data_IF_062120515363
#
_entry.id   IF_062120515363
#
_cell.length_a   1.000
_cell.length_b   1.000
_cell.length_c   1.000
_cell.angle_alpha   90.00
_cell.angle_beta   90.00
_cell.angle_gamma   90.00
#
_symmetry.space_group_name_H-M   'P 1'
#
loop_
_entity.id
_entity.type
_entity.pdbx_description
1 polymer ?
#
# COMPACT_ATOMS: atom_id res chain seq x y z
N UNK A 1 -64.12 -53.24 40.96
CA UNK A 1 -65.09 -54.57 40.58
C UNK A 1 -64.17 -54.53 39.00
N UNK A 2 -63.48 -55.46 38.27
CA UNK A 2 -63.32 -57.02 38.83
C UNK A 2 -62.40 -57.70 38.56
N UNK A 3 -60.77 -58.24 39.24
CA UNK A 3 -60.58 -59.49 38.68
C UNK A 3 -59.91 -59.89 37.61
N UNK A 4 -58.36 -59.76 37.17
CA UNK A 4 -57.24 -60.61 37.97
C UNK A 4 -58.04 -62.28 38.18
N UNK A 5 -58.12 -63.18 37.35
CA UNK A 5 -56.40 -63.78 37.42
C UNK A 5 -56.15 -64.50 36.50
N UNK A 6 -55.17 -64.98 36.04
CA UNK A 6 -53.76 -66.62 36.18
C UNK A 6 -52.36 -66.53 35.62
N UNK A 7 -51.63 -65.60 36.20
CA UNK A 7 -50.43 -66.36 37.13
C UNK A 7 -50.26 -67.58 36.70
N UNK A 8 -49.06 -68.05 36.07
CA UNK A 8 -48.63 -69.24 36.67
C UNK A 8 -47.93 -70.09 35.17
N UNK A 9 -47.20 -69.78 35.07
CA UNK A 9 -45.92 -70.73 34.48
C UNK A 9 -44.52 -69.69 34.19
N UNK A 10 -43.94 -69.93 35.58
CA UNK A 10 -42.73 -69.55 35.63
C UNK A 10 -41.90 -71.50 36.18
N UNK A 11 -41.05 -72.21 35.22
CA UNK A 11 -40.13 -73.18 34.81
C UNK A 11 -40.63 -73.97 34.14
N UNK A 12 -38.97 -74.04 33.63
CA UNK A 12 -38.32 -74.77 32.93
C UNK A 12 -38.29 -74.89 31.25
N UNK A 13 -37.47 -74.43 30.15
CA UNK A 13 -35.89 -74.81 30.57
C UNK A 13 -35.00 -74.95 29.08
N UNK A 14 -33.94 -74.35 29.26
CA UNK A 14 -32.85 -75.23 28.17
C UNK A 14 -32.90 -74.40 26.70
N UNK A 15 -32.09 -73.24 27.11
CA UNK A 15 -31.39 -72.84 24.98
C UNK A 15 -30.76 -71.33 25.56
N UNK A 16 -29.40 -71.26 25.83
CA UNK A 16 -28.40 -70.79 25.80
C UNK A 16 -28.65 -69.48 24.79
N UNK A 17 -29.35 -68.19 25.40
CA UNK A 17 -28.19 -66.97 24.25
C UNK A 17 -28.64 -65.84 26.14
N UNK A 18 -27.34 -65.43 26.33
CA UNK A 18 -27.27 -64.55 27.32
C UNK A 18 -28.12 -62.95 26.77
N UNK A 19 -28.94 -62.75 27.35
CA UNK A 19 -29.82 -61.36 27.88
C UNK A 19 -29.21 -61.37 29.17
N UNK A 20 -28.35 -60.59 29.52
CA UNK A 20 -28.15 -59.92 30.63
C UNK A 20 -27.27 -58.95 30.42
N UNK A 21 -27.71 -57.53 30.28
CA UNK A 21 -26.92 -56.41 29.57
C UNK A 21 -27.55 -54.81 29.70
N UNK A 22 -28.28 -54.36 30.33
CA UNK A 22 -28.84 -53.30 30.37
C UNK A 22 -27.80 -52.09 30.69
N UNK A 23 -26.70 -51.77 29.82
CA UNK A 23 -25.90 -51.27 30.89
C UNK A 23 -25.07 -50.49 29.37
N UNK A 24 -25.60 -49.43 29.48
CA UNK A 24 -25.17 -48.20 29.44
C UNK A 24 -23.55 -48.28 28.38
N UNK A 25 -23.43 -48.00 27.11
CA UNK A 25 -22.57 -48.25 26.18
C UNK A 25 -21.56 -47.71 26.99
N UNK A 26 -20.79 -47.96 27.27
CA UNK A 26 -19.02 -47.48 28.05
C UNK A 26 -19.17 -46.27 27.43
N UNK A 27 -18.99 -44.96 27.68
CA UNK A 27 -18.73 -43.84 27.04
C UNK A 27 -17.54 -44.17 26.46
N UNK A 28 -16.65 -44.41 27.17
CA UNK A 28 -14.77 -44.11 26.55
C UNK A 28 -15.46 -45.54 25.68
N UNK A 29 -15.40 -46.66 25.24
CA UNK A 29 -15.73 -47.35 24.50
C UNK A 29 -16.46 -46.85 22.60
N UNK A 30 -17.17 -45.77 23.56
CA UNK A 30 -18.14 -45.23 22.26
C UNK A 30 -16.91 -44.28 21.42
N UNK A 31 -16.15 -43.23 22.94
CA UNK A 31 -15.19 -41.67 22.49
C UNK A 31 -14.11 -43.02 21.52
N UNK A 32 -13.62 -43.67 22.37
CA UNK A 32 -12.61 -44.10 21.65
C UNK A 32 -12.86 -45.05 19.92
N UNK A 33 -13.66 -45.89 20.31
CA UNK A 33 -14.71 -45.88 18.12
C UNK A 33 -14.43 -45.15 17.37
N UNK A 34 -15.69 -43.61 17.99
CA UNK A 34 -15.67 -42.63 17.13
C UNK A 34 -14.04 -41.83 16.89
N UNK A 35 -13.05 -41.98 17.65
CA UNK A 35 -11.52 -40.91 17.41
C UNK A 35 -11.19 -42.35 16.63
N UNK A 36 -11.16 -43.66 16.86
CA UNK A 36 -10.55 -44.41 15.62
C UNK A 36 -11.39 -44.20 14.25
N UNK A 37 -12.76 -44.35 14.17
CA UNK A 37 -13.64 -43.65 13.40
C UNK A 37 -12.63 -42.64 12.40
N UNK A 38 -12.16 -41.65 13.05
CA UNK A 38 -11.64 -40.17 12.30
C UNK A 38 -10.24 -40.15 12.16
N UNK A 39 -9.30 -41.14 12.49
CA UNK A 39 -8.02 -41.48 12.69
C UNK A 39 -8.05 -42.90 11.21
N UNK A 40 -9.40 -43.54 10.80
CA UNK A 40 -9.39 -44.55 9.79
C UNK A 40 -9.07 -43.09 8.38
N UNK A 41 -8.65 -44.02 7.05
CA UNK A 41 -8.57 -43.82 5.71
C UNK A 41 -9.78 -42.85 5.66
N UNK A 42 -10.67 -43.58 6.11
CA UNK A 42 -12.37 -43.01 5.46
C UNK A 42 -12.94 -42.01 6.33
N UNK A 43 -12.64 -41.54 7.15
CA UNK A 43 -12.83 -41.02 8.38
C UNK A 43 -12.33 -39.20 7.98
N UNK A 44 -10.77 -39.20 7.38
CA UNK A 44 -9.75 -38.62 6.84
C UNK A 44 -10.48 -38.18 5.36
N UNK A 45 -11.04 -38.79 4.73
CA UNK A 45 -11.31 -38.56 3.35
C UNK A 45 -12.55 -37.65 3.40
N UNK A 46 -13.81 -38.45 4.66
CA UNK A 46 -14.74 -37.93 4.65
C UNK A 46 -14.54 -36.23 5.37
N UNK A 47 -13.95 -36.22 5.96
CA UNK A 47 -13.16 -34.79 6.60
C UNK A 47 -13.03 -34.14 5.39
N UNK A 48 -12.06 -34.48 4.44
CA UNK A 48 -11.45 -33.70 3.25
C UNK A 48 -12.76 -33.35 2.36
N UNK A 49 -13.81 -34.62 2.14
CA UNK A 49 -14.67 -34.15 1.53
C UNK A 49 -15.88 -33.01 1.57
N UNK A 50 -16.02 -33.01 3.50
CA UNK A 50 -16.43 -32.39 3.73
C UNK A 50 -15.77 -30.72 3.54
N UNK A 51 -14.58 -30.38 3.98
CA UNK A 51 -13.26 -29.60 3.90
C UNK A 51 -13.53 -28.65 2.46
N UNK A 52 -13.23 -29.69 1.41
CA UNK A 52 -13.42 -28.89 0.01
C UNK A 52 -15.13 -28.92 -0.26
N UNK A 53 -15.85 -29.14 0.46
CA UNK A 53 -17.35 -28.81 -0.07
C UNK A 53 -17.02 -26.81 -0.38
N UNK A 54 -17.82 -26.38 -1.21
CA UNK A 54 -18.27 -25.22 -1.35
C UNK A 54 -18.69 -24.03 -0.02
N UNK A 55 -19.67 -24.83 0.38
CA UNK A 55 -20.27 -24.51 1.86
C UNK A 55 -19.64 -24.49 2.98
N UNK A 56 -18.83 -25.41 3.03
CA UNK A 56 -17.52 -25.31 4.32
C UNK A 56 -16.32 -24.61 3.56
N UNK A 57 -15.99 -24.05 2.64
CA UNK A 57 -14.97 -23.22 2.14
C UNK A 57 -15.40 -21.87 2.67
N UNK A 58 -16.34 -21.53 2.35
CA UNK A 58 -17.34 -20.30 2.42
C UNK A 58 -17.53 -20.11 3.94
N UNK A 59 -17.97 -20.84 4.56
CA UNK A 59 -18.05 -20.75 6.09
C UNK A 59 -16.88 -20.90 7.33
N UNK A 60 -15.71 -21.30 6.47
CA UNK A 60 -14.34 -21.48 6.78
C UNK A 60 -13.62 -19.90 6.43
N UNK A 61 -13.76 -19.18 5.30
CA UNK A 61 -13.28 -18.15 4.98
C UNK A 61 -13.95 -17.07 5.65
N UNK A 62 -15.21 -17.13 6.03
CA UNK A 62 -16.18 -15.99 6.96
C UNK A 62 -15.50 -15.76 8.00
N UNK A 63 -15.03 -16.49 8.68
CA UNK A 63 -14.08 -15.62 9.95
C UNK A 63 -13.47 -14.73 9.41
N UNK A 64 -14.11 -13.32 9.60
CA UNK A 64 -13.42 -12.38 9.23
C UNK A 64 -12.61 -11.26 9.86
N UNK A 65 -12.47 -11.97 11.61
CA UNK A 65 -11.24 -11.41 12.57
C UNK A 65 -9.84 -12.53 11.90
N UNK A 66 -10.16 -13.63 11.65
CA UNK A 66 -9.20 -14.58 11.65
C UNK A 66 -8.04 -13.77 10.07
N UNK A 67 -8.96 -13.48 9.23
CA UNK A 67 -9.14 -12.91 7.84
C UNK A 67 -8.56 -11.22 8.00
N UNK A 68 -8.96 -10.34 8.32
CA UNK A 68 -8.35 -9.43 8.44
C UNK A 68 -6.78 -9.18 9.45
N UNK A 69 -7.30 -9.87 11.03
CA UNK A 69 -5.77 -10.13 11.21
C UNK A 69 -4.22 -11.06 10.44
N UNK A 70 -5.03 -11.41 9.61
CA UNK A 70 -4.15 -12.42 8.71
C UNK A 70 -3.74 -11.02 7.44
N UNK A 71 -4.37 -10.89 6.57
CA UNK A 71 -4.27 -9.69 6.02
C UNK A 71 -3.13 -8.59 6.86
N UNK A 72 -3.64 -8.24 7.86
CA UNK A 72 -2.96 -6.98 8.46
C UNK A 72 -1.81 -7.23 8.48
N UNK A 73 -1.67 -8.51 8.98
CA UNK A 73 -0.20 -9.41 9.51
C UNK A 73 0.97 -9.80 8.53
N UNK A 74 0.16 -9.96 7.34
CA UNK A 74 0.42 -10.36 6.41
C UNK A 74 1.60 -8.96 5.34
N UNK A 75 0.18 -8.17 5.26
CA UNK A 75 0.50 -6.54 4.55
C UNK A 75 1.63 -5.82 5.29
N UNK A 76 1.58 -5.78 7.00
CA UNK A 76 2.31 -5.17 7.62
C UNK A 76 3.75 -5.99 7.82
N UNK A 77 3.86 -6.93 7.40
CA UNK A 77 5.23 -7.97 7.70
C UNK A 77 6.33 -7.73 6.36
N UNK A 78 8.09 -7.92 7.02
CA UNK A 78 8.79 -7.37 5.89
C UNK A 78 8.82 -8.63 4.93
N UNK A 79 8.28 -9.37 4.82
CA UNK A 79 7.74 -10.57 3.18
C UNK A 79 6.58 -9.23 2.76
N UNK A 80 5.58 -9.10 3.38
CA UNK A 80 5.04 -7.58 2.26
C UNK A 80 5.74 -7.00 1.61
N UNK A 81 6.75 -6.29 2.36
CA UNK A 81 7.62 -5.23 2.00
C UNK A 81 8.59 -6.03 0.55
N UNK A 82 9.25 -6.93 0.65
CA UNK A 82 9.47 -7.54 -0.36
C UNK A 82 8.90 -8.06 -1.52
N UNK A 83 7.06 -8.58 -1.17
CA UNK A 83 6.44 -8.79 -2.44
C UNK A 83 5.94 -7.14 -3.24
N UNK A 84 5.74 -6.03 -1.90
CA UNK A 84 5.35 -4.81 -2.77
C UNK A 84 7.31 -4.59 -3.69
N UNK A 85 8.39 -4.29 -3.45
CA UNK A 85 9.24 -4.82 -3.90
C UNK A 85 9.43 -4.86 -5.15
N UNK A 86 9.21 -6.33 -5.02
CA UNK A 86 8.87 -7.61 -6.55
C UNK A 86 7.74 -7.04 -7.09
N UNK A 87 6.68 -7.07 -6.78
CA UNK A 87 5.30 -6.67 -7.91
C UNK A 87 5.47 -5.24 -8.06
N UNK A 88 6.34 -4.21 -8.02
CA UNK A 88 6.51 -2.99 -8.60
C UNK A 88 7.68 -3.22 -9.57
N UNK A 89 8.74 -4.09 -9.29
CA UNK A 89 9.50 -4.26 -10.35
C UNK A 89 8.88 -4.62 -11.91
N UNK A 90 7.64 -5.55 -11.72
CA UNK A 90 6.88 -5.61 -13.17
C UNK A 90 6.52 -4.46 -13.60
N UNK A 91 6.70 -4.04 -14.89
CA UNK A 91 6.26 -3.06 -15.74
C UNK A 91 4.84 -3.10 -16.01
N UNK A 92 4.07 -4.23 -15.83
CA UNK A 92 2.52 -3.94 -15.91
C UNK A 92 1.78 -3.47 -14.97
N UNK A 93 2.20 -3.99 -13.64
CA UNK A 93 2.09 -3.65 -12.50
C UNK A 93 1.83 -2.06 -11.85
N UNK A 94 3.55 -1.92 -12.39
CA UNK A 94 3.93 -0.53 -11.87
C UNK A 94 2.82 0.39 -13.27
N UNK A 95 3.20 -0.08 -14.31
CA UNK A 95 2.17 1.03 -15.24
C UNK A 95 0.73 1.56 -14.37
N UNK A 96 -0.13 -0.54 -14.27
CA UNK A 96 -1.29 -0.19 -13.39
C UNK A 96 -1.64 0.88 -12.62
N UNK A 97 -0.88 0.57 -11.57
CA UNK A 97 -0.48 1.66 -10.51
C UNK A 97 -0.24 3.21 -10.97
N UNK A 98 0.65 3.71 -11.84
CA UNK A 98 0.71 5.06 -12.10
C UNK A 98 -0.30 5.45 -12.59
N UNK A 99 -0.91 4.96 -13.49
CA UNK A 99 -2.20 5.48 -14.42
C UNK A 99 -2.99 5.15 -13.71
N UNK A 100 -3.41 4.39 -12.32
CA UNK A 100 -4.44 5.16 -11.15
C UNK A 100 -4.27 6.24 -10.45
N UNK A 101 -2.64 6.12 -9.67
CA UNK A 101 -2.41 7.56 -9.17
C UNK A 101 -1.87 8.79 -10.00
N UNK A 102 -1.82 8.70 -11.09
CA UNK A 102 -1.68 9.66 -11.62
C UNK A 102 -2.35 11.39 -10.91
N UNK A 103 -3.83 11.38 -11.25
CA UNK A 103 -4.46 12.08 -10.57
C UNK A 103 -4.05 12.27 -9.54
N UNK A 104 -4.09 11.78 -8.13
CA UNK A 104 -3.55 11.82 -6.91
C UNK A 104 -2.17 12.42 -7.06
N UNK A 105 -1.67 11.72 -7.58
CA UNK A 105 -0.30 12.16 -7.59
C UNK A 105 -0.06 13.98 -8.05
N UNK A 106 -0.82 13.78 -9.59
CA UNK A 106 -0.61 15.59 -9.92
C UNK A 106 -1.17 16.03 -8.68
N UNK A 107 -2.38 15.83 -7.94
CA UNK A 107 -2.69 16.85 -7.41
C UNK A 107 -2.06 17.55 -6.12
N UNK A 108 -1.48 16.28 -5.23
CA UNK A 108 -0.01 16.40 -4.24
C UNK A 108 0.45 17.39 -4.37
N UNK A 109 1.56 16.81 -6.44
CA UNK A 109 2.27 18.05 -6.72
C UNK A 109 1.87 19.39 -6.78
N UNK A 110 0.68 19.57 -7.27
CA UNK A 110 0.36 20.49 -7.14
C UNK A 110 0.24 21.67 -5.84
N UNK A 111 -0.43 21.10 -4.89
CA UNK A 111 -0.46 21.28 -3.41
C UNK A 111 0.80 21.39 -3.09
N UNK A 112 1.96 20.57 -3.28
CA UNK A 112 3.51 20.48 -2.77
C UNK A 112 3.96 21.72 -3.69
N UNK A 113 4.00 22.57 -4.72
CA UNK A 113 4.51 23.56 -5.09
C UNK A 113 3.82 24.93 -4.46
N UNK A 114 2.59 24.60 -3.71
CA UNK A 114 2.35 25.95 -3.06
C UNK A 114 3.02 26.12 -1.22
N UNK A 115 3.69 24.81 -1.40
CA UNK A 115 4.09 24.53 0.01
C UNK A 115 5.52 25.10 0.37
N UNK A 116 5.90 26.22 1.42
CA UNK A 116 7.11 26.70 0.95
C UNK A 116 8.12 26.03 1.75
N UNK A 117 8.45 24.61 1.89
CA UNK A 117 9.46 23.62 2.07
C UNK A 117 9.83 23.14 0.58
N UNK A 118 8.81 22.84 0.22
CA UNK A 118 8.92 22.23 -1.59
C UNK A 118 9.03 23.24 -2.22
N UNK A 119 9.14 24.37 -2.30
CA UNK A 119 9.63 25.83 -3.03
C UNK A 119 11.24 25.67 -2.55
N UNK A 120 11.36 25.89 -1.64
CA UNK A 120 12.86 25.50 -0.94
C UNK A 120 13.89 24.92 -1.34
N UNK A 121 13.08 23.57 -1.81
CA UNK A 121 14.12 22.42 -2.09
C UNK A 121 13.64 22.95 -4.06
N UNK A 122 12.89 23.31 -4.51
CA UNK A 122 12.53 23.71 -5.71
C UNK A 122 14.05 24.51 -6.22
N UNK A 123 13.78 25.57 -5.24
CA UNK A 123 14.87 26.77 -5.31
C UNK A 123 16.29 26.28 -5.27
N UNK A 124 16.81 25.13 -4.26
CA UNK A 124 18.38 24.68 -4.56
C UNK A 124 18.53 23.94 -5.92
N UNK A 125 17.60 22.96 -6.32
CA UNK A 125 17.14 22.89 -7.51
C UNK A 125 17.79 23.78 -8.32
N UNK A 126 17.19 24.91 -8.49
CA UNK A 126 17.43 25.89 -9.80
C UNK A 126 18.63 26.04 -9.85
N UNK A 127 19.53 25.80 -8.30
CA UNK A 127 21.11 26.79 -8.10
C UNK A 127 22.25 25.89 -8.79
N UNK A 128 21.32 24.30 -9.38
CA UNK A 128 22.58 23.31 -9.71
C UNK A 128 22.95 23.96 -10.91
N UNK A 129 24.33 23.68 -11.27
CA UNK A 129 25.35 24.59 -12.07
C UNK A 129 24.74 23.93 -13.72
N UNK A 130 23.95 23.18 -13.65
CA UNK A 130 24.02 22.46 -15.01
C UNK A 130 22.34 23.99 -15.33
N UNK A 131 21.42 23.72 -14.79
CA UNK A 131 20.38 24.70 -14.66
C UNK A 131 21.10 25.65 -14.90
N UNK A 132 22.05 26.31 -13.92
CA UNK A 132 22.39 27.86 -14.23
C UNK A 132 23.15 27.93 -15.47
N UNK A 133 23.82 26.68 -15.92
CA UNK A 133 24.37 26.83 -17.28
C UNK A 133 23.28 27.23 -18.10
N UNK A 134 22.35 26.81 -18.15
CA UNK A 134 21.07 26.72 -19.23
C UNK A 134 20.40 28.30 -19.34
N UNK A 135 20.36 28.71 -17.88
CA UNK A 135 19.77 29.80 -17.38
C UNK A 135 20.80 30.96 -18.35
N UNK A 136 21.86 30.91 -18.14
CA UNK A 136 23.02 31.68 -18.54
C UNK A 136 23.04 32.33 -19.89
N UNK A 137 23.15 30.85 -20.53
CA UNK A 137 22.97 30.46 -22.02
C UNK A 137 21.34 31.23 -22.63
N UNK A 138 20.72 31.35 -21.75
CA UNK A 138 18.97 31.82 -22.40
C UNK A 138 19.33 33.44 -22.09
N UNK A 139 20.72 33.69 -21.16
CA UNK A 139 20.57 35.54 -20.72
C UNK A 139 21.54 35.87 -22.51
N UNK A 140 22.29 35.06 -22.79
CA UNK A 140 23.10 34.99 -23.65
C UNK A 140 22.28 35.08 -25.36
N UNK A 141 21.14 34.61 -25.14
CA UNK A 141 20.04 34.60 -26.49
C UNK A 141 20.09 36.39 -27.32
N UNK A 142 19.77 35.85 -28.94
CA UNK A 142 19.58 37.33 -29.00
C UNK A 142 18.89 38.65 -28.42
N UNK A 143 17.28 37.73 -28.11
CA UNK A 143 16.28 38.37 -27.66
C UNK A 143 16.51 39.30 -26.66
N UNK A 144 17.55 37.96 -25.62
CA UNK A 144 17.59 38.75 -24.74
C UNK A 144 18.62 40.11 -24.50
N UNK A 145 19.49 40.09 -25.23
CA UNK A 145 20.87 41.05 -25.71
C UNK A 145 19.90 42.32 -25.89
N UNK A 146 19.30 42.00 -27.11
CA UNK A 146 18.47 43.07 -27.53
C UNK A 146 17.46 43.75 -27.13
N UNK A 147 16.65 43.06 -25.54
CA UNK A 147 15.96 43.75 -24.78
C UNK A 147 17.39 44.73 -23.71
N UNK A 148 18.50 43.98 -23.58
CA UNK A 148 18.92 43.94 -22.44
C UNK A 148 19.97 45.64 -22.88
N UNK A 149 19.96 45.82 -24.41
CA UNK A 149 20.51 47.00 -25.47
C UNK A 149 19.49 47.91 -24.89
N UNK A 150 18.39 47.50 -25.17
CA UNK A 150 17.37 48.49 -24.54
C UNK A 150 17.00 49.37 -23.27
N UNK A 151 17.34 48.53 -22.21
CA UNK A 151 17.24 48.54 -21.03
C UNK A 151 18.49 49.58 -20.65
N UNK A 152 19.81 49.49 -21.16
CA UNK A 152 20.74 49.83 -21.41
C UNK A 152 20.86 51.45 -21.64
N UNK A 153 19.92 51.38 -22.90
CA UNK A 153 19.95 52.85 -23.84
C UNK A 153 18.57 53.50 -22.92
N UNK A 154 18.13 53.39 -22.36
CA UNK A 154 17.07 53.79 -21.72
C UNK A 154 17.86 54.42 -20.03
N UNK A 155 18.56 53.38 -19.39
CA UNK A 155 19.14 53.52 -18.24
C UNK A 155 19.99 54.81 -18.54
N UNK A 156 21.13 54.72 -19.73
CA UNK A 156 21.95 55.88 -20.00
C UNK A 156 21.11 56.93 -20.68
N UNK A 157 19.90 57.14 -21.05
CA UNK A 157 19.02 58.27 -21.71
C UNK A 157 18.43 58.69 -20.26
N UNK A 158 18.25 58.14 -19.45
CA UNK A 158 17.72 59.18 -17.99
C UNK A 158 18.20 60.27 -17.76
N UNK A 159 17.71 61.35 -17.21
CA UNK A 159 18.05 62.26 -16.90
C UNK A 159 19.54 62.44 -15.67
N UNK A 160 19.14 61.16 -14.73
CA UNK A 160 19.96 60.85 -13.73
C UNK A 160 21.17 60.61 -13.90
N UNK A 161 21.60 60.08 -15.04
CA UNK A 161 22.52 59.00 -15.90
C UNK A 161 23.39 60.49 -16.57
N UNK A 162 22.73 60.94 -17.61
CA UNK A 162 23.08 61.92 -18.83
C UNK A 162 24.15 63.08 -17.76
N UNK A 163 23.37 63.51 -16.34
CA UNK A 163 23.94 64.44 -15.43
C UNK A 163 25.13 63.65 -14.91
N UNK A 164 25.68 62.68 -14.70
CA UNK A 164 26.30 61.66 -13.96
C UNK A 164 27.57 61.51 -15.19
N UNK A 165 27.12 61.21 -16.50
CA UNK A 165 28.29 61.28 -17.40
C UNK A 165 28.80 62.70 -17.97
N UNK A 166 27.75 63.39 -17.74
CA UNK A 166 28.43 64.86 -18.11
C UNK A 166 29.25 65.37 -16.95
N UNK A 167 29.17 65.32 -15.59
CA UNK A 167 30.19 65.54 -14.37
C UNK A 167 31.54 64.79 -14.55
N UNK A 168 31.01 63.50 -15.42
CA UNK A 168 32.71 62.85 -15.55
C UNK A 168 33.15 63.28 -16.49
N UNK A 169 32.57 63.37 -17.44
CA UNK A 169 33.30 64.40 -19.04
C UNK A 169 34.33 65.32 -18.31
N UNK A 170 33.02 66.41 -17.76
CA UNK A 170 33.92 67.78 -17.26
C UNK A 170 34.99 67.51 -16.19
N UNK A 171 35.20 66.45 -15.22
CA UNK A 171 36.12 66.16 -14.36
C UNK A 171 37.41 65.79 -15.12
N UNK A 172 37.44 64.46 -16.41
CA UNK A 172 38.04 64.50 -17.45
C UNK A 172 39.04 65.45 -17.61
N UNK A 173 37.92 65.87 -18.47
CA UNK A 173 38.45 67.50 -19.28
C UNK A 173 39.29 68.13 -18.25
N UNK A 174 38.79 68.50 -16.48
CA UNK A 174 39.95 69.35 -15.92
C UNK A 174 41.04 68.27 -15.51
N UNK A 175 40.99 66.92 -15.55
CA UNK A 175 42.50 66.22 -15.25
C UNK A 175 43.38 66.48 -16.22
N UNK A 176 42.38 66.08 -17.36
CA UNK A 176 43.62 66.43 -18.85
C UNK A 176 44.04 67.80 -19.23
N UNK A 177 43.58 69.12 -18.65
CA UNK A 177 44.15 70.23 -18.63
C UNK A 177 44.81 70.62 -17.54
N UNK A 178 45.17 69.73 -16.54
CA UNK A 178 46.06 70.15 -15.25
C UNK A 178 47.15 68.65 -15.79
N UNK A 179 47.41 67.69 -16.83
CA UNK A 179 48.26 67.39 -17.23
C UNK A 179 49.10 68.09 -18.31
#
# INVERSE_FOLDING_TARGET
MLLLPIMLFLASCSGSNDLSGTGQIDYDQTKKMVVDILKTDDGKKAIQDVMTSDAMKEKLVMDQKVVADTIQTTLTSDKAIDFWKKAFSDPAFAQGVAKNMKNENKALLKELMNDPQYRTMMVQVFKEPEIQKQMTDALKTKEYRDYLQDVITETINSPLYKAKIQELLLKAAEEESKK
#
